data_IF_988461425668
#
_entry.id   IF_988461425668
#
_cell.length_a   1.000
_cell.length_b   1.000
_cell.length_c   1.000
_cell.angle_alpha   90.00
_cell.angle_beta   90.00
_cell.angle_gamma   90.00
#
_symmetry.space_group_name_H-M   'P 1'
#
loop_
_entity.id
_entity.type
_entity.pdbx_description
1 polymer ?
#
# COMPACT_ATOMS: atom_id res chain seq x y z
N UNK A 1 36.57 -18.10 -25.27
CA UNK A 1 35.54 -17.48 -24.59
C UNK A 1 36.12 -16.97 -23.18
N UNK A 2 36.86 -15.64 -22.55
CA UNK A 2 37.04 -16.21 -20.88
C UNK A 2 35.69 -15.32 -20.32
N UNK A 3 35.01 -16.31 -19.73
CA UNK A 3 33.92 -15.95 -18.75
C UNK A 3 34.12 -15.48 -17.66
N UNK A 4 34.43 -14.00 -17.37
CA UNK A 4 34.86 -13.71 -15.96
C UNK A 4 33.83 -13.36 -15.28
N UNK A 5 33.28 -14.78 -14.47
CA UNK A 5 32.85 -14.16 -13.59
C UNK A 5 33.45 -13.74 -12.25
N UNK A 6 33.52 -12.17 -13.14
CA UNK A 6 33.43 -11.50 -11.51
C UNK A 6 31.93 -11.59 -11.02
N UNK A 7 31.94 -12.05 -10.00
CA UNK A 7 30.51 -12.32 -9.60
C UNK A 7 30.42 -10.86 -8.83
N UNK A 8 29.28 -10.02 -9.89
CA UNK A 8 28.50 -8.66 -9.02
C UNK A 8 27.93 -8.86 -8.37
N UNK A 9 28.47 -8.49 -7.14
CA UNK A 9 27.63 -8.44 -5.66
C UNK A 9 27.49 -6.71 -5.55
N UNK A 10 26.45 -6.72 -4.87
CA UNK A 10 25.97 -5.40 -3.91
C UNK A 10 26.34 -5.38 -3.05
N UNK A 11 26.77 -4.11 -2.42
CA UNK A 11 27.03 -3.83 -1.04
C UNK A 11 26.18 -2.55 -0.39
N UNK A 12 25.00 -3.21 0.51
CA UNK A 12 24.30 -2.14 0.98
C UNK A 12 24.08 -2.38 2.75
N UNK A 13 24.57 -1.13 3.36
CA UNK A 13 24.45 -1.15 4.72
C UNK A 13 25.68 -1.94 5.29
N UNK A 14 26.65 -2.25 4.50
CA UNK A 14 27.58 -3.04 4.97
C UNK A 14 27.24 -4.86 4.86
N UNK A 15 26.07 -5.14 4.36
CA UNK A 15 26.11 -6.67 3.94
C UNK A 15 26.06 -6.62 2.22
N UNK A 16 26.55 -7.89 2.32
CA UNK A 16 26.84 -8.30 0.75
C UNK A 16 25.40 -9.36 0.10
N UNK A 17 25.25 -8.56 -1.04
CA UNK A 17 23.86 -9.31 -1.52
C UNK A 17 24.71 -9.99 -2.99
N UNK A 18 24.06 -10.55 -2.89
CA UNK A 18 24.45 -11.43 -4.85
C UNK A 18 23.30 -11.02 -5.60
N UNK A 19 23.88 -10.95 -7.06
CA UNK A 19 22.83 -10.85 -8.06
C UNK A 19 21.53 -11.78 -7.80
N UNK A 20 20.90 -10.59 -8.10
CA UNK A 20 19.47 -10.83 -8.24
C UNK A 20 18.88 -11.44 -6.81
N UNK A 21 19.94 -11.35 -6.01
CA UNK A 21 19.02 -11.01 -4.27
C UNK A 21 17.98 -10.12 -3.96
N UNK A 22 17.14 -10.19 -3.60
CA UNK A 22 16.26 -9.35 -2.79
C UNK A 22 16.01 -9.51 -1.33
N UNK A 23 15.91 -8.49 -0.58
CA UNK A 23 15.47 -8.05 0.70
C UNK A 23 14.66 -6.93 0.63
N UNK A 24 13.52 -7.01 2.17
CA UNK A 24 12.91 -5.54 2.82
C UNK A 24 13.49 -4.93 3.48
N UNK A 25 13.70 -3.35 3.42
CA UNK A 25 14.23 -2.42 4.13
C UNK A 25 13.37 -1.91 4.91
N UNK A 26 13.57 -1.23 5.79
CA UNK A 26 12.65 -0.28 7.14
C UNK A 26 11.71 0.71 5.72
N UNK A 27 10.63 0.60 6.24
CA UNK A 27 9.39 1.75 5.88
C UNK A 27 9.20 1.13 4.17
N UNK A 28 9.11 -0.27 4.09
CA UNK A 28 8.33 -0.67 2.58
C UNK A 28 8.87 -0.40 1.97
N UNK A 29 10.37 -0.73 1.44
CA UNK A 29 11.43 -0.55 0.48
C UNK A 29 11.46 -2.31 0.08
N UNK A 30 11.19 -3.14 -1.10
CA UNK A 30 11.54 -4.02 -1.27
C UNK A 30 12.83 -3.34 -2.23
N UNK A 31 14.27 -3.98 -1.69
CA UNK A 31 15.60 -3.79 -2.86
C UNK A 31 15.85 -5.43 -3.20
N UNK A 32 16.35 -5.12 -4.57
CA UNK A 32 17.30 -6.10 -5.57
C UNK A 32 18.17 -5.70 -6.04
N UNK A 33 19.34 -6.97 -6.11
CA UNK A 33 20.67 -6.27 -6.22
C UNK A 33 20.71 -6.52 -7.92
N UNK A 34 20.90 -5.73 -8.76
CA UNK A 34 20.42 -5.58 -10.10
C UNK A 34 21.80 -5.22 -10.95
N UNK A 35 21.86 -5.55 -12.10
CA UNK A 35 23.03 -5.36 -13.10
C UNK A 35 22.90 -4.05 -13.77
N UNK A 36 24.47 -3.01 -13.81
CA UNK A 36 25.54 -3.86 -14.07
C UNK A 36 26.31 -4.31 -12.05
N UNK A 37 25.60 -3.44 -11.44
CA UNK A 37 26.10 -3.74 -10.33
C UNK A 37 25.12 -2.72 -9.17
N UNK A 38 24.21 -2.22 -9.60
CA UNK A 38 23.29 -1.34 -8.97
C UNK A 38 22.57 -1.93 -7.74
N UNK A 39 22.10 -1.30 -6.83
CA UNK A 39 20.47 -1.43 -6.21
C UNK A 39 19.50 -1.07 -6.55
N UNK A 40 18.61 -1.77 -6.56
CA UNK A 40 17.46 -1.04 -7.11
C UNK A 40 16.04 -1.02 -5.44
N UNK A 41 15.62 -0.07 -5.21
CA UNK A 41 14.55 -0.32 -4.68
C UNK A 41 13.23 0.19 -5.25
N UNK A 42 12.42 -0.21 -4.74
CA UNK A 42 10.85 0.06 -4.70
C UNK A 42 9.91 -0.10 -3.82
N UNK A 43 8.88 1.13 -3.24
CA UNK A 43 8.02 0.74 -2.12
C UNK A 43 7.25 0.07 -2.72
N UNK A 44 6.88 -1.14 -1.99
CA UNK A 44 5.60 -2.09 -2.10
C UNK A 44 4.22 -1.88 -1.49
N UNK A 45 4.48 -0.35 -1.14
CA UNK A 45 2.82 0.21 -0.56
C UNK A 45 2.43 0.37 -1.63
N UNK A 46 1.26 0.07 -1.60
CA UNK A 46 -0.57 0.55 -2.36
C UNK A 46 -1.01 1.73 -2.20
N UNK A 47 -0.68 2.72 -2.72
CA UNK A 47 -1.50 3.87 -2.13
C UNK A 47 -2.36 3.69 -3.14
N UNK A 48 -3.74 4.35 -2.04
CA UNK A 48 -5.19 3.90 -2.74
C UNK A 48 -4.87 5.37 -3.38
N UNK A 49 -5.82 4.95 -4.84
CA UNK A 49 -6.05 6.55 -5.34
C UNK A 49 -7.75 6.96 -5.20
N UNK A 50 -7.97 7.71 -5.79
CA UNK A 50 -9.44 8.02 -6.32
C UNK A 50 -10.73 7.23 -5.22
N UNK A 51 -10.85 7.51 -3.51
CA UNK A 51 -11.51 7.11 -2.72
C UNK A 51 -12.36 8.47 -2.42
N UNK A 52 -13.22 7.77 -1.46
CA UNK A 52 -14.54 8.49 -0.99
C UNK A 52 -14.06 9.90 -0.05
N UNK A 53 -14.27 11.16 0.09
CA UNK A 53 -13.68 12.08 0.53
C UNK A 53 -13.88 12.11 2.58
N UNK A 54 -14.70 10.93 2.54
CA UNK A 54 -15.11 10.47 3.78
C UNK A 54 -14.05 9.41 4.42
N UNK A 55 -13.40 9.01 3.64
CA UNK A 55 -12.07 8.08 3.88
C UNK A 55 -10.75 8.63 4.15
N UNK A 56 -10.33 8.03 4.66
CA UNK A 56 -8.52 8.52 5.22
C UNK A 56 -7.92 7.18 4.89
N UNK A 57 -6.22 7.50 4.51
CA UNK A 57 -5.29 6.51 4.08
C UNK A 57 -4.64 6.44 5.65
N UNK A 58 -4.69 5.20 5.87
CA UNK A 58 -3.91 4.46 7.36
C UNK A 58 -2.70 3.56 6.80
N UNK A 59 -1.65 3.91 7.39
CA UNK A 59 -0.54 3.34 6.64
C UNK A 59 0.00 2.19 8.14
N UNK A 60 -0.65 0.87 7.51
CA UNK A 60 -0.10 -0.52 8.52
C UNK A 60 1.96 -0.32 8.08
N UNK A 61 2.57 -0.11 9.17
CA UNK A 61 4.04 -0.07 9.08
C UNK A 61 4.78 -1.66 9.05
N UNK A 62 3.68 -2.64 9.67
CA UNK A 62 4.45 -4.03 10.09
C UNK A 62 4.12 -5.04 8.43
N UNK A 63 3.43 -4.89 8.07
CA UNK A 63 2.76 -5.62 7.43
C UNK A 63 2.83 -5.17 5.36
N UNK A 64 3.24 -3.52 5.64
CA UNK A 64 3.48 -2.42 4.45
C UNK A 64 2.07 -2.52 3.42
N UNK A 65 0.67 -2.08 4.12
CA UNK A 65 -0.42 -1.94 3.48
C UNK A 65 -0.90 -0.53 3.98
N UNK A 66 -1.67 -0.14 3.04
CA UNK A 66 -2.33 0.99 3.30
C UNK A 66 -3.68 0.75 2.75
N UNK A 67 -4.28 1.38 4.01
CA UNK A 67 -5.95 0.45 3.97
C UNK A 67 -6.33 1.89 4.12
N UNK A 68 -7.89 1.97 3.54
CA UNK A 68 -9.08 3.05 3.97
C UNK A 68 -9.71 2.59 5.49
N UNK A 69 -9.68 4.21 5.97
CA UNK A 69 -10.45 4.02 7.25
C UNK A 69 -11.43 5.35 7.32
N UNK A 70 -12.82 5.12 7.88
CA UNK A 70 -13.31 6.09 8.17
C UNK A 70 -12.75 7.60 8.79
N UNK A 71 -12.95 8.45 8.03
CA UNK A 71 -12.43 10.09 8.97
C UNK A 71 -12.88 10.24 10.16
N UNK A 72 -14.57 9.59 10.69
CA UNK A 72 -14.97 10.22 11.25
C UNK A 72 -14.71 9.12 12.64
N UNK A 73 -14.57 7.70 12.16
CA UNK A 73 -14.12 6.72 13.14
C UNK A 73 -12.73 5.83 12.51
N UNK A 74 -11.50 6.24 13.21
CA UNK A 74 -10.63 5.51 12.34
C UNK A 74 -10.30 3.82 12.43
N UNK A 75 -10.87 3.73 13.42
CA UNK A 75 -10.94 2.04 13.81
C UNK A 75 -12.03 0.90 12.49
N UNK A 76 -12.77 2.12 11.66
CA UNK A 76 -13.47 1.20 11.17
C UNK A 76 -13.41 1.39 9.55
N UNK A 77 -12.90 0.14 8.77
CA UNK A 77 -12.54 0.41 7.47
C UNK A 77 -13.48 0.58 6.85
N UNK A 78 -13.31 1.59 5.32
CA UNK A 78 -13.99 1.80 4.16
C UNK A 78 -14.62 0.64 3.68
N UNK A 79 -15.74 0.34 3.64
CA UNK A 79 -16.42 -1.07 2.66
C UNK A 79 -16.80 -0.60 1.23
N UNK A 80 -16.30 -0.78 0.15
CA UNK A 80 -16.97 -0.44 -0.77
C UNK A 80 -17.80 -1.27 -1.18
N UNK A 81 -19.15 -0.38 -0.60
CA UNK A 81 -20.41 -1.44 -1.17
C UNK A 81 -20.86 -0.78 -2.42
N UNK A 82 -21.24 -1.97 -3.30
CA UNK A 82 -22.03 -1.44 -4.49
C UNK A 82 -23.20 -0.76 -4.64
N UNK A 83 -23.09 0.34 -5.23
CA UNK A 83 -24.03 1.32 -4.96
C UNK A 83 -24.72 2.25 -3.52
N UNK A 84 -23.81 2.44 -3.03
CA UNK A 84 -24.40 3.12 -1.68
C UNK A 84 -22.90 4.30 -1.61
N UNK A 85 -22.87 5.43 -1.78
CA UNK A 85 -22.18 6.21 -2.06
C UNK A 85 -23.27 7.23 -0.86
N UNK A 86 -22.83 6.41 0.01
CA UNK A 86 -23.69 6.68 2.08
C UNK A 86 -22.47 7.85 2.77
N UNK A 87 -22.49 9.16 1.87
CA UNK A 87 -21.55 9.78 2.93
C UNK A 87 -22.11 10.03 4.09
N UNK A 88 -21.40 9.48 5.29
CA UNK A 88 -22.03 9.33 6.78
C UNK A 88 -22.28 10.74 7.25
N UNK A 89 -22.14 11.41 6.81
CA UNK A 89 -22.64 13.25 7.16
C UNK A 89 -23.83 13.41 7.00
N UNK A 90 -24.63 12.54 5.66
CA UNK A 90 -25.97 12.49 5.59
C UNK A 90 -26.64 10.91 6.38
N UNK A 91 -26.94 11.33 7.55
CA UNK A 91 -27.81 10.50 8.03
C UNK A 91 -29.10 9.44 6.98
N UNK A 92 -29.28 8.36 7.30
CA UNK A 92 -30.19 7.70 6.51
C UNK A 92 -31.34 8.45 6.22
N UNK A 93 -32.06 8.54 5.44
CA UNK A 93 -33.46 8.93 4.61
C UNK A 93 -34.00 7.46 4.86
N UNK A 94 -34.41 7.42 5.50
CA UNK A 94 -35.07 6.42 5.89
C UNK A 94 -36.91 6.55 5.30
N UNK A 95 -36.90 6.65 4.11
CA UNK A 95 -38.32 6.94 3.25
C UNK A 95 -39.18 5.58 3.41
N UNK A 96 -39.68 5.20 4.85
CA UNK A 96 -40.62 4.46 4.92
C UNK A 96 -41.52 5.42 5.58
N UNK A 97 -42.63 6.35 4.67
CA UNK A 97 -43.47 7.38 5.10
C UNK A 97 -44.78 6.70 4.20
N UNK A 98 -45.11 5.68 4.76
CA UNK A 98 -46.95 5.67 3.92
C UNK A 98 -47.38 6.08 5.29
N UNK A 99 -48.36 7.15 4.97
CA UNK A 99 -49.45 7.45 5.12
C UNK A 99 -50.10 8.25 4.27
N UNK A 100 -51.17 8.23 3.61
CA UNK A 100 -52.50 8.45 4.05
C UNK A 100 -52.38 9.94 4.15
N UNK A 101 -53.25 10.44 3.02
CA UNK A 101 -54.62 10.19 2.47
C UNK A 101 -54.75 11.01 1.02
#
# INVERSE_FOLDING_TARGET
MVSHHVLAVCIYQGTTYSMGESWMEDGCLQCTCLHPVGVGCCETVHRPVDFPAWCEVRVETLTCKMILVQSADPRLPCIPGDGHEMDPRYGSLDNNLRLAE
#
